data_IF_066881504481
#
_entry.id   IF_066881504481
#
_cell.length_a   1.000
_cell.length_b   1.000
_cell.length_c   1.000
_cell.angle_alpha   90.00
_cell.angle_beta   90.00
_cell.angle_gamma   90.00
#
_symmetry.space_group_name_H-M   'P 1'
#
loop_
_entity.id
_entity.type
_entity.pdbx_description
1 polymer ?
#
# COMPACT_ATOMS: atom_id res chain seq x y z
N UNK A 1 39.57 -16.87 22.28
CA UNK A 1 38.20 -16.42 22.58
C UNK A 1 37.31 -17.49 22.25
N UNK A 2 36.86 -18.11 23.01
CA UNK A 2 36.06 -19.21 22.42
C UNK A 2 34.82 -18.99 21.25
N UNK A 3 34.59 -19.43 20.13
CA UNK A 3 33.56 -19.27 19.24
C UNK A 3 32.16 -19.45 19.84
N UNK A 4 31.97 -19.86 21.09
CA UNK A 4 30.54 -19.62 21.57
C UNK A 4 30.61 -18.01 21.83
N UNK A 5 31.15 -17.60 22.11
CA UNK A 5 31.05 -16.28 22.79
C UNK A 5 30.73 -15.42 21.92
N UNK A 6 31.84 -15.57 20.38
CA UNK A 6 31.55 -14.84 18.96
C UNK A 6 29.75 -14.92 18.54
N UNK A 7 29.66 -16.55 18.83
CA UNK A 7 28.03 -16.60 18.10
C UNK A 7 27.25 -15.59 18.97
N UNK A 8 27.18 -15.74 20.24
CA UNK A 8 26.54 -14.64 21.22
C UNK A 8 26.59 -13.28 21.20
N UNK A 9 28.05 -12.57 20.58
CA UNK A 9 28.17 -11.64 20.15
C UNK A 9 27.58 -11.49 18.81
N UNK A 10 27.57 -12.02 17.77
CA UNK A 10 27.05 -12.17 16.78
C UNK A 10 25.64 -12.10 16.75
N UNK A 11 25.00 -12.80 17.43
CA UNK A 11 23.59 -12.97 17.60
C UNK A 11 22.87 -11.53 18.33
N UNK A 12 23.36 -10.80 19.64
CA UNK A 12 23.30 -9.64 19.84
C UNK A 12 23.24 -8.44 19.11
N UNK A 13 24.23 -8.62 18.13
CA UNK A 13 24.61 -7.77 17.39
C UNK A 13 23.35 -7.60 16.12
N UNK A 14 22.80 -8.31 15.83
CA UNK A 14 22.20 -8.56 14.67
C UNK A 14 20.74 -7.52 14.79
N UNK A 15 20.59 -7.05 14.04
CA UNK A 15 19.57 -6.13 13.45
C UNK A 15 18.07 -6.82 14.19
N UNK A 16 17.34 -6.33 14.52
CA UNK A 16 15.64 -6.12 15.38
C UNK A 16 15.19 -7.40 13.75
N UNK A 17 15.59 -7.26 12.93
CA UNK A 17 14.65 -7.57 11.65
C UNK A 17 14.64 -9.12 12.27
N UNK A 18 15.82 -9.58 12.73
CA UNK A 18 16.11 -10.95 12.21
C UNK A 18 15.95 -11.50 13.88
N UNK A 19 15.08 -10.70 14.83
CA UNK A 19 15.21 -10.92 16.14
C UNK A 19 14.11 -12.15 16.52
N UNK A 20 13.59 -12.86 15.43
CA UNK A 20 12.65 -13.93 15.90
C UNK A 20 13.71 -15.05 15.48
N UNK A 21 14.31 -14.81 14.46
CA UNK A 21 15.59 -15.95 14.41
C UNK A 21 16.14 -15.99 15.26
N UNK A 22 16.95 -14.96 16.02
CA UNK A 22 17.91 -14.76 17.03
C UNK A 22 17.71 -15.55 18.21
N UNK A 23 16.15 -15.20 18.36
CA UNK A 23 15.23 -15.90 19.45
C UNK A 23 15.43 -17.24 19.71
N UNK A 24 14.87 -17.85 18.26
CA UNK A 24 14.15 -18.98 17.97
C UNK A 24 15.79 -19.76 18.31
N UNK A 25 16.53 -19.27 18.27
CA UNK A 25 18.72 -20.07 17.71
C UNK A 25 18.94 -20.09 19.28
N UNK A 26 18.73 -18.97 20.25
CA UNK A 26 18.87 -18.67 21.78
C UNK A 26 18.27 -19.47 22.90
N UNK A 27 16.52 -19.76 21.91
CA UNK A 27 15.39 -20.78 22.81
C UNK A 27 15.80 -21.95 22.58
N UNK A 28 15.79 -22.68 21.36
CA UNK A 28 16.13 -23.89 21.25
C UNK A 28 17.19 -24.54 19.98
N UNK A 29 18.18 -23.50 19.98
CA UNK A 29 19.40 -23.75 19.79
C UNK A 29 20.52 -24.63 20.86
N UNK A 30 21.29 -25.71 20.61
CA UNK A 30 21.92 -25.66 21.59
C UNK A 30 23.39 -24.81 21.17
N UNK A 31 23.47 -23.83 21.51
CA UNK A 31 24.49 -23.05 21.82
C UNK A 31 25.54 -23.12 21.62
N UNK A 32 26.12 -24.36 22.62
CA UNK A 32 27.41 -25.05 22.93
C UNK A 32 27.75 -26.25 21.71
N UNK A 33 26.95 -25.84 20.53
CA UNK A 33 26.68 -27.41 19.54
C UNK A 33 27.18 -26.24 18.00
N UNK A 34 25.72 -25.10 17.91
CA UNK A 34 26.23 -24.86 16.92
C UNK A 34 27.34 -23.50 16.55
N UNK A 35 27.48 -24.14 15.08
CA UNK A 35 28.74 -23.37 14.45
C UNK A 35 28.67 -21.74 14.13
N UNK A 36 29.63 -20.91 13.94
CA UNK A 36 29.70 -19.54 13.69
C UNK A 36 29.16 -19.84 12.39
N UNK A 37 29.55 -20.91 11.24
CA UNK A 37 29.23 -20.26 9.84
C UNK A 37 27.53 -20.99 9.60
N UNK A 38 26.78 -21.79 10.72
CA UNK A 38 26.00 -22.31 10.78
C UNK A 38 24.70 -21.17 11.13
N UNK A 39 24.97 -20.46 11.79
CA UNK A 39 24.20 -18.99 12.43
C UNK A 39 24.23 -18.04 11.22
N UNK A 40 25.12 -17.69 10.72
CA UNK A 40 25.82 -17.01 9.47
C UNK A 40 24.95 -17.69 8.22
N UNK A 41 24.90 -18.95 8.33
CA UNK A 41 24.12 -19.36 6.90
C UNK A 41 22.56 -19.32 7.24
N UNK A 42 22.47 -19.32 8.55
CA UNK A 42 20.32 -19.52 8.70
C UNK A 42 20.63 -17.82 8.40
N UNK A 43 21.06 -16.64 8.85
CA UNK A 43 20.88 -15.21 8.79
C UNK A 43 20.73 -15.33 7.57
N UNK A 44 21.60 -15.20 6.93
CA UNK A 44 22.23 -15.40 5.09
C UNK A 44 20.83 -15.81 4.48
N UNK A 45 20.14 -17.26 4.87
CA UNK A 45 18.90 -17.66 4.10
C UNK A 45 17.59 -16.50 4.66
N UNK A 46 17.67 -16.57 5.74
CA UNK A 46 16.71 -15.62 6.40
C UNK A 46 16.20 -14.04 5.79
N UNK A 47 17.59 -13.51 5.79
CA UNK A 47 18.04 -11.98 4.88
C UNK A 47 17.19 -12.58 3.33
N UNK A 48 17.52 -13.41 2.31
CA UNK A 48 16.87 -13.47 1.34
C UNK A 48 15.47 -14.28 1.22
N UNK A 49 14.80 -14.58 2.58
CA UNK A 49 13.50 -14.68 2.59
C UNK A 49 12.73 -13.21 2.89
N UNK A 50 13.12 -12.50 3.70
CA UNK A 50 13.36 -11.24 4.11
C UNK A 50 13.03 -10.10 3.15
N UNK A 51 13.45 -10.05 1.69
CA UNK A 51 13.86 -9.77 0.50
C UNK A 51 12.64 -10.29 -0.23
N UNK A 52 12.84 -11.25 -0.48
CA UNK A 52 11.37 -12.23 -1.39
C UNK A 52 10.18 -11.15 -0.99
N UNK A 53 9.55 -11.70 0.53
CA UNK A 53 8.60 -10.88 1.02
C UNK A 53 8.42 -9.64 0.90
N UNK A 54 9.45 -8.79 1.00
CA UNK A 54 9.20 -7.09 0.83
C UNK A 54 9.14 -7.21 -0.89
N UNK A 55 9.56 -7.95 -1.56
CA UNK A 55 9.17 -7.80 -3.15
C UNK A 55 7.80 -8.24 -3.70
N UNK A 56 7.20 -9.01 -2.91
CA UNK A 56 6.08 -9.60 -2.79
C UNK A 56 5.38 -8.50 -2.42
N UNK A 57 5.27 -8.06 -1.33
CA UNK A 57 4.62 -6.88 -0.56
C UNK A 57 4.92 -5.36 -1.64
N UNK A 58 5.83 -5.01 -1.95
CA UNK A 58 6.00 -4.00 -3.37
C UNK A 58 4.81 -4.40 -4.32
N UNK A 59 4.92 -5.69 -5.05
CA UNK A 59 4.27 -5.64 -6.25
C UNK A 59 2.73 -5.98 -5.99
N UNK A 60 2.35 -6.47 -4.75
CA UNK A 60 1.05 -6.41 -4.13
C UNK A 60 0.01 -5.36 -3.45
N UNK A 61 1.20 -3.68 -3.55
CA UNK A 61 0.59 -2.51 -3.24
C UNK A 61 0.51 -1.70 -4.63
N UNK A 62 1.72 -2.42 -5.61
CA UNK A 62 1.51 -1.67 -7.12
C UNK A 62 0.20 -2.18 -7.95
N UNK A 63 -0.08 -3.45 -7.82
CA UNK A 63 -1.34 -4.05 -8.00
C UNK A 63 -2.47 -3.24 -7.51
N UNK A 64 -2.51 -3.22 -6.21
CA UNK A 64 -3.94 -2.22 -5.68
C UNK A 64 -4.15 -1.30 -5.98
N UNK A 65 -3.06 -0.30 -5.88
CA UNK A 65 -3.06 1.00 -6.24
C UNK A 65 -3.04 1.02 -8.03
N UNK A 66 -2.42 0.23 -9.31
CA UNK A 66 -3.38 0.15 -10.33
C UNK A 66 -4.82 -0.15 -10.22
N UNK A 67 -5.10 -1.23 -9.37
CA UNK A 67 -7.06 -1.45 -9.63
C UNK A 67 -7.58 -0.18 -8.61
N UNK A 68 -7.07 0.66 -7.86
CA UNK A 68 -7.66 1.79 -7.34
C UNK A 68 -7.41 3.02 -8.14
N UNK A 69 -6.60 2.63 -9.11
CA UNK A 69 -6.98 3.85 -9.99
C UNK A 69 -7.91 3.56 -11.51
N UNK A 70 -7.76 2.33 -11.41
CA UNK A 70 -8.67 1.92 -12.38
C UNK A 70 -10.15 1.80 -12.14
N UNK A 71 -10.69 1.65 -10.98
CA UNK A 71 -11.39 1.97 -10.71
C UNK A 71 -11.86 3.38 -10.51
N UNK A 72 -11.27 3.94 -10.22
CA UNK A 72 -10.98 6.08 -10.08
C UNK A 72 -11.88 6.40 -11.58
N UNK A 73 -11.01 5.60 -12.46
CA UNK A 73 -11.20 5.89 -13.52
C UNK A 73 -12.71 5.14 -14.24
N UNK A 74 -13.06 4.54 -14.15
CA UNK A 74 -14.40 3.91 -14.43
C UNK A 74 -15.64 4.61 -13.64
N UNK A 75 -15.21 4.93 -12.49
CA UNK A 75 -16.29 5.77 -12.07
C UNK A 75 -16.39 7.37 -12.73
N UNK A 76 -15.13 7.83 -12.89
CA UNK A 76 -15.43 9.32 -13.66
C UNK A 76 -16.24 8.82 -14.81
N UNK A 77 -15.66 8.26 -15.58
CA UNK A 77 -16.50 7.81 -16.80
C UNK A 77 -17.99 7.68 -16.47
N UNK A 78 -18.61 7.10 -15.47
CA UNK A 78 -19.48 7.19 -15.21
C UNK A 78 -20.57 7.98 -15.03
N UNK A 79 -19.52 8.74 -14.11
CA UNK A 79 -19.95 10.77 -13.41
C UNK A 79 -20.51 11.08 -14.58
N UNK A 80 -19.62 11.51 -15.53
CA UNK A 80 -19.47 12.40 -17.01
C UNK A 80 -20.86 11.94 -17.94
N UNK A 81 -20.79 10.30 -18.02
CA UNK A 81 -22.44 10.12 -18.52
C UNK A 81 -23.47 10.13 -17.87
N UNK A 82 -23.75 10.56 -16.66
CA UNK A 82 -24.87 10.85 -16.20
C UNK A 82 -24.69 12.21 -16.34
N UNK A 83 -24.10 13.16 -15.52
CA UNK A 83 -23.38 14.90 -16.33
C UNK A 83 -24.10 15.13 -17.56
N UNK A 84 -23.70 13.81 -18.79
CA UNK A 84 -24.21 14.62 -19.92
C UNK A 84 -25.60 14.02 -20.35
N UNK A 85 -26.35 13.00 -19.86
CA UNK A 85 -27.24 12.53 -19.70
C UNK A 85 -28.54 13.05 -18.90
N UNK A 86 -28.00 13.85 -17.65
CA UNK A 86 -29.06 14.27 -16.59
C UNK A 86 -29.96 15.21 -17.59
N UNK A 87 -29.15 16.48 -18.55
CA UNK A 87 -30.11 17.27 -19.16
C UNK A 87 -31.02 17.19 -20.18
N UNK A 88 -30.79 15.76 -20.65
CA UNK A 88 -31.75 15.15 -21.66
C UNK A 88 -33.20 14.57 -21.26
N UNK A 89 -32.51 14.16 -19.81
CA UNK A 89 -33.98 13.25 -19.51
C UNK A 89 -35.00 14.04 -18.47
N UNK A 90 -34.78 15.62 -18.63
CA UNK A 90 -35.43 16.42 -17.82
C UNK A 90 -35.46 15.79 -16.30
N UNK A 91 -34.14 14.75 -15.37
CA UNK A 91 -34.44 14.65 -14.41
C UNK A 91 -33.53 15.59 -13.78
N UNK A 92 -33.39 16.99 -13.93
CA UNK A 92 -32.56 17.89 -12.88
C UNK A 92 -33.43 18.34 -12.17
N UNK A 93 -34.87 18.24 -11.85
CA UNK A 93 -35.28 18.39 -10.66
C UNK A 93 -35.50 17.80 -9.73
N UNK A 94 -34.51 16.35 -9.83
CA UNK A 94 -34.14 15.73 -8.45
C UNK A 94 -33.27 16.13 -7.58
N UNK A 95 -33.31 17.08 -6.69
CA UNK A 95 -32.64 17.10 -5.86
C UNK A 95 -31.56 16.40 -4.80
N UNK A 96 -32.44 15.25 -4.46
CA UNK A 96 -31.73 14.07 -4.04
C UNK A 96 -30.80 13.61 -5.18
N UNK A 97 -30.70 13.40 -6.44
CA UNK A 97 -29.61 12.89 -6.93
C UNK A 97 -28.64 13.64 -7.09
N UNK A 98 -28.39 15.54 -6.82
CA UNK A 98 -27.60 16.33 -7.07
C UNK A 98 -26.60 15.93 -5.61
N UNK A 99 -27.53 16.04 -4.69
CA UNK A 99 -26.42 16.06 -3.19
C UNK A 99 -25.97 14.46 -3.51
N UNK A 100 -26.68 13.53 -3.92
CA UNK A 100 -25.80 12.58 -4.16
C UNK A 100 -24.53 12.33 -5.06
N UNK A 101 -24.41 13.16 -5.63
CA UNK A 101 -23.95 13.25 -7.05
C UNK A 101 -22.49 14.18 -6.29
N UNK A 102 -22.76 15.14 -5.54
CA UNK A 102 -21.77 16.05 -4.69
C UNK A 102 -21.11 15.21 -4.18
N UNK A 103 -21.79 14.30 -2.93
CA UNK A 103 -21.36 13.94 -1.87
C UNK A 103 -20.32 12.61 -2.05
N UNK A 104 -20.24 12.40 -3.79
CA UNK A 104 -19.55 11.37 -4.34
C UNK A 104 -18.48 12.05 -4.83
N UNK A 105 -18.40 13.31 -5.15
CA UNK A 105 -17.21 13.93 -5.86
C UNK A 105 -16.54 14.21 -4.89
N UNK A 106 -16.94 14.88 -3.10
CA UNK A 106 -15.87 15.45 -2.12
C UNK A 106 -15.85 13.71 -1.90
N UNK A 107 -16.35 12.49 -1.68
CA UNK A 107 -15.79 11.56 -1.39
C UNK A 107 -14.64 11.14 -2.31
N UNK A 108 -14.82 10.72 -3.54
CA UNK A 108 -13.18 10.85 -4.66
C UNK A 108 -12.45 12.14 -4.54
N UNK A 109 -12.21 13.09 -4.16
CA UNK A 109 -11.75 14.15 -3.75
C UNK A 109 -11.04 13.61 -2.86
N UNK A 110 -11.04 13.33 -1.80
CA UNK A 110 -10.43 12.57 -0.12
C UNK A 110 -9.65 11.26 -0.71
N UNK A 111 -9.65 10.60 -1.75
CA UNK A 111 -9.17 9.49 -2.21
C UNK A 111 -7.68 10.52 -3.10
N UNK A 112 -6.42 10.48 -2.49
CA UNK A 112 -5.46 10.92 -2.82
C UNK A 112 -4.85 10.13 -4.15
N UNK A 113 -5.64 11.25 -5.20
CA UNK A 113 -4.96 10.33 -6.71
C UNK A 113 -4.48 11.68 -7.30
N UNK A 114 -2.91 11.42 -7.32
CA UNK A 114 -2.26 12.40 -7.51
C UNK A 114 -1.98 13.48 -9.25
N UNK A 115 -3.21 13.46 -9.65
CA UNK A 115 -3.51 14.14 -11.10
C UNK A 115 -5.17 14.26 -10.98
N UNK A 116 -5.43 14.86 -10.10
CA UNK A 116 -6.86 15.82 -9.45
C UNK A 116 -6.85 17.73 -10.42
N UNK A 117 -5.57 17.38 -10.34
CA UNK A 117 -5.64 19.20 -11.00
C UNK A 117 -6.08 19.20 -12.51
N UNK A 118 -6.52 17.99 -13.17
CA UNK A 118 -6.93 18.59 -14.55
C UNK A 118 -8.86 18.37 -14.41
N UNK A 119 -9.11 17.49 -13.25
CA UNK A 119 -10.57 17.54 -13.11
C UNK A 119 -11.07 18.45 -11.75
N UNK A 120 -10.30 19.48 -11.24
CA UNK A 120 -11.00 20.66 -10.72
C UNK A 120 -11.41 21.97 -11.88
N UNK A 121 -10.09 22.40 -12.71
CA UNK A 121 -10.19 23.00 -13.26
C UNK A 121 -11.57 23.08 -14.46
N UNK A 122 -12.03 21.76 -14.94
CA UNK A 122 -13.19 21.96 -15.43
C UNK A 122 -14.40 22.23 -14.13
N UNK A 123 -14.54 21.89 -13.21
CA UNK A 123 -15.73 22.33 -12.18
C UNK A 123 -15.66 23.59 -12.28
N UNK A 124 -14.74 23.93 -11.75
CA UNK A 124 -14.61 25.67 -11.44
C UNK A 124 -15.18 26.39 -12.49
N UNK A 125 -14.84 26.36 -13.76
CA UNK A 125 -15.30 27.04 -15.11
C UNK A 125 -16.91 27.35 -14.87
N UNK A 126 -17.51 26.07 -14.17
CA UNK A 126 -19.15 25.77 -14.52
C UNK A 126 -19.93 26.40 -13.19
N UNK A 127 -19.31 26.88 -12.33
CA UNK A 127 -19.73 27.76 -11.37
C UNK A 127 -19.50 29.26 -11.53
N UNK A 128 -19.00 29.98 -12.59
CA UNK A 128 -18.80 31.18 -12.56
C UNK A 128 -20.00 31.51 -13.50
N UNK A 129 -20.90 30.87 -13.57
CA UNK A 129 -21.91 31.49 -14.97
C UNK A 129 -22.72 31.16 -14.13
N UNK A 130 -23.25 31.29 -12.78
CA UNK A 130 -24.84 31.27 -12.44
C UNK A 130 -24.86 32.99 -11.54
#
# INVERSE_FOLDING_TARGET
MEEREVVRRLLRATPSKFNALTLSLEQYGDLDKISLNEVIGSLSVHKLQLKELESQEEESNLINHKFNITIARSINTLLMSVETLMPKLKIWRCLDLERRLQSLRVSLKKVNFTNTSLLLKFTQRRLQFH
#
